data_IF_450884604624
#
_entry.id   IF_450884604624
#
_cell.length_a   1.000
_cell.length_b   1.000
_cell.length_c   1.000
_cell.angle_alpha   90.00
_cell.angle_beta   90.00
_cell.angle_gamma   90.00
#
_symmetry.space_group_name_H-M   'P 1'
#
loop_
_entity.id
_entity.type
_entity.pdbx_description
1 polymer ?
#
# COMPACT_ATOMS: atom_id res chain seq x y z
N UNK A 1 21.41 8.82 -8.50
CA UNK A 1 21.29 7.50 -8.99
C UNK A 1 21.42 6.63 -7.65
N UNK A 2 22.36 6.40 -6.64
CA UNK A 2 22.59 5.50 -5.37
C UNK A 2 21.82 6.49 -4.29
N UNK A 3 21.54 7.17 -3.87
CA UNK A 3 20.64 8.40 -2.91
C UNK A 3 19.24 7.66 -2.97
N UNK A 4 18.33 7.77 -4.52
CA UNK A 4 17.28 7.43 -4.94
C UNK A 4 16.63 6.15 -4.36
N UNK A 5 18.08 5.13 -4.89
CA UNK A 5 18.00 4.08 -4.43
C UNK A 5 17.53 3.59 -3.02
N UNK A 6 18.44 4.42 -2.01
CA UNK A 6 18.01 3.82 -0.42
C UNK A 6 17.00 5.05 -0.14
N UNK A 7 17.19 5.28 -0.93
CA UNK A 7 15.13 5.99 -0.37
C UNK A 7 14.05 5.29 -0.72
N UNK A 8 14.36 4.48 -2.14
CA UNK A 8 13.43 3.31 -2.36
C UNK A 8 13.37 2.39 -1.12
N UNK A 9 14.59 2.21 -0.76
CA UNK A 9 14.50 0.80 0.12
C UNK A 9 14.20 1.25 1.55
N UNK A 10 14.13 1.92 1.79
CA UNK A 10 13.84 2.97 3.07
C UNK A 10 12.51 2.90 2.87
N UNK A 11 11.88 3.66 2.07
CA UNK A 11 10.22 3.39 1.99
C UNK A 11 9.85 2.08 1.94
N UNK A 12 10.61 1.09 1.04
CA UNK A 12 10.15 -0.46 1.04
C UNK A 12 10.12 -1.32 1.92
N UNK A 13 11.37 -0.58 3.50
CA UNK A 13 10.94 -1.72 4.29
C UNK A 13 9.90 -1.15 5.18
N UNK A 14 9.50 0.38 5.52
CA UNK A 14 8.86 0.97 5.97
C UNK A 14 7.66 0.56 5.55
N UNK A 15 7.17 -0.26 3.89
CA UNK A 15 5.62 -0.32 3.82
C UNK A 15 5.51 -1.52 3.83
N UNK A 16 6.79 -2.72 4.08
CA UNK A 16 6.56 -3.91 4.57
C UNK A 16 5.98 -4.31 5.75
N UNK A 17 7.02 -3.62 6.75
CA UNK A 17 6.38 -3.45 8.22
C UNK A 17 5.17 -2.73 8.29
N UNK A 18 4.57 -1.96 7.95
CA UNK A 18 3.15 -1.32 8.01
C UNK A 18 1.73 -2.14 7.29
N UNK A 19 2.65 -2.86 5.99
CA UNK A 19 1.72 -3.96 5.98
C UNK A 19 1.54 -4.83 6.59
N UNK A 20 2.74 -5.58 7.18
CA UNK A 20 2.63 -6.79 8.91
C UNK A 20 1.91 -6.39 9.94
N UNK A 21 2.46 -4.85 10.13
CA UNK A 21 1.59 -4.93 11.33
C UNK A 21 -0.02 -4.06 10.68
N UNK A 22 -0.39 -3.59 10.16
CA UNK A 22 -1.88 -3.29 9.30
C UNK A 22 -2.84 -4.93 9.09
N UNK A 23 -1.99 -6.01 8.83
CA UNK A 23 -2.62 -7.32 8.57
C UNK A 23 -2.51 -8.07 10.31
N UNK A 24 -1.88 -8.24 10.85
CA UNK A 24 -2.36 -8.26 12.38
C UNK A 24 -3.25 -7.55 13.29
N UNK A 25 -3.01 -6.42 12.72
CA UNK A 25 -4.63 -5.82 13.01
C UNK A 25 -5.82 -6.05 12.74
N UNK A 26 -5.81 -5.86 11.21
CA UNK A 26 -7.06 -6.48 10.45
C UNK A 26 -7.70 -7.74 11.23
N UNK A 27 -6.69 -8.77 11.37
CA UNK A 27 -7.30 -10.14 11.96
C UNK A 27 -7.69 -10.04 13.40
N UNK A 28 -7.16 -8.99 14.36
CA UNK A 28 -7.35 -8.88 15.81
C UNK A 28 -8.89 -8.06 15.58
N UNK A 29 -9.38 -7.25 14.83
CA UNK A 29 -10.63 -6.64 14.67
C UNK A 29 -11.84 -7.38 13.68
N UNK A 30 -12.91 -6.64 13.89
CA UNK A 30 -14.08 -7.04 13.66
C UNK A 30 -14.48 -6.02 13.12
N UNK A 31 -15.93 -5.69 12.07
CA UNK A 31 -16.52 -4.75 11.44
C UNK A 31 -15.94 -4.03 10.74
N UNK A 32 -16.17 -2.34 10.72
CA UNK A 32 -15.25 -1.60 10.14
C UNK A 32 -14.13 -1.32 10.64
N UNK A 33 -13.75 -1.59 11.99
CA UNK A 33 -12.17 -1.19 12.25
C UNK A 33 -11.22 -2.07 11.28
N UNK A 34 -11.67 -3.34 11.28
CA UNK A 34 -11.17 -4.27 10.75
C UNK A 34 -11.06 -3.78 8.76
N UNK A 35 -11.91 -3.09 8.25
CA UNK A 35 -12.30 -2.63 6.38
C UNK A 35 -11.08 -1.81 6.57
N UNK A 36 -10.87 -0.66 8.12
CA UNK A 36 -9.89 0.51 7.63
C UNK A 36 -8.63 0.11 7.70
N UNK A 37 -8.46 -1.19 8.50
CA UNK A 37 -6.66 -1.92 9.06
C UNK A 37 -6.59 -2.61 7.38
N UNK A 38 -7.87 -3.44 7.11
CA UNK A 38 -7.44 -3.61 5.40
C UNK A 38 -7.13 -2.73 4.29
N UNK A 39 -8.04 -1.15 4.32
CA UNK A 39 -7.93 -0.45 3.55
C UNK A 39 -6.40 0.24 3.68
N UNK A 40 -5.72 0.30 4.85
CA UNK A 40 -4.29 0.65 5.82
C UNK A 40 -3.25 -0.07 4.62
N UNK A 41 -3.75 -1.42 5.04
CA UNK A 41 -2.59 -2.50 4.41
C UNK A 41 -2.63 -2.29 2.87
N UNK A 42 -3.59 -1.80 2.20
CA UNK A 42 -3.55 -1.92 0.91
C UNK A 42 -2.86 -0.94 0.13
N UNK A 43 -2.86 0.35 0.79
CA UNK A 43 -2.13 1.10 0.95
C UNK A 43 -0.60 0.90 0.85
N UNK A 44 0.10 0.38 2.30
CA UNK A 44 1.34 -0.11 2.22
C UNK A 44 1.49 -0.74 0.96
N UNK A 45 0.58 -1.93 0.26
CA UNK A 45 1.25 -2.61 -0.46
C UNK A 45 1.22 -1.77 -1.81
N UNK A 46 0.05 -1.02 -1.83
CA UNK A 46 0.44 -0.25 -3.38
C UNK A 46 1.50 0.75 -3.34
N UNK A 47 1.97 1.64 -2.05
CA UNK A 47 3.52 2.19 -2.57
C UNK A 47 4.52 1.21 -2.18
N UNK A 48 4.60 0.25 -2.08
CA UNK A 48 5.44 -1.13 -1.54
C UNK A 48 5.81 -1.21 -3.11
N UNK A 49 4.72 -1.36 -4.02
CA UNK A 49 4.61 -1.97 -5.51
C UNK A 49 5.70 -1.23 -6.11
N UNK A 50 5.04 0.03 -6.22
CA UNK A 50 5.61 1.36 -6.68
C UNK A 50 6.84 1.43 -6.33
N UNK A 51 7.43 1.49 -5.48
CA UNK A 51 8.56 1.61 -5.15
C UNK A 51 9.71 0.41 -5.30
N UNK A 52 9.34 -0.91 -5.55
CA UNK A 52 9.71 -1.77 -6.18
C UNK A 52 9.98 -1.70 -7.68
N UNK A 53 8.97 -1.03 -8.28
CA UNK A 53 9.05 -1.17 -9.44
C UNK A 53 9.91 0.28 -10.38
N UNK A 54 9.74 1.31 -8.97
CA UNK A 54 10.78 2.27 -9.61
C UNK A 54 12.40 1.91 -9.34
N UNK A 55 12.45 1.08 -8.50
CA UNK A 55 13.87 0.31 -7.69
C UNK A 55 14.29 -0.43 -8.65
N UNK A 56 13.24 -1.57 -9.33
CA UNK A 56 13.84 -2.21 -10.66
C UNK A 56 14.24 -1.34 -11.81
N UNK A 57 13.26 0.15 -12.00
CA UNK A 57 13.65 0.58 -13.28
C UNK A 57 15.45 1.08 -13.19
N UNK A 58 16.12 1.52 -12.29
CA UNK A 58 17.23 1.68 -11.80
C UNK A 58 18.61 0.72 -12.23
N UNK A 59 17.51 -0.32 -11.92
CA UNK A 59 18.47 -1.89 -12.63
C UNK A 59 19.07 -1.91 -14.51
N UNK A 60 20.15 -1.95 -14.51
CA UNK A 60 20.62 -2.44 -15.63
C UNK A 60 19.88 -3.57 -17.08
N UNK A 61 19.60 -3.16 -17.54
CA UNK A 61 18.94 -5.06 -18.62
C UNK A 61 17.52 -3.88 -19.29
N UNK A 62 17.79 -4.72 -20.69
CA UNK A 62 16.74 -4.37 -21.53
C UNK A 62 15.59 -5.56 -22.37
N UNK A 63 15.21 -5.95 -21.04
CA UNK A 63 14.27 -7.32 -21.67
C UNK A 63 12.76 -6.96 -21.73
N UNK A 64 11.63 -7.05 -22.83
CA UNK A 64 10.79 -6.60 -22.96
C UNK A 64 10.05 -7.59 -21.59
N UNK A 65 10.32 -8.58 -21.60
CA UNK A 65 9.20 -9.55 -20.51
C UNK A 65 9.78 -8.62 -18.83
N UNK A 66 10.72 -7.98 -18.65
CA UNK A 66 11.10 -7.16 -17.57
C UNK A 66 10.04 -5.82 -17.38
N UNK A 67 9.53 -5.12 -18.61
CA UNK A 67 9.69 -3.96 -18.82
C UNK A 67 7.48 -4.29 -18.71
N UNK A 68 7.19 -5.75 -19.40
CA UNK A 68 6.03 -6.01 -18.76
C UNK A 68 5.63 -6.54 -18.00
N UNK A 69 6.23 -7.15 -17.02
CA UNK A 69 6.32 -7.60 -15.15
C UNK A 69 6.34 -6.31 -14.59
N UNK A 70 7.23 -5.37 -15.11
CA UNK A 70 6.97 -4.15 -14.65
C UNK A 70 5.74 -3.08 -14.46
N UNK A 71 4.95 -3.19 -15.50
CA UNK A 71 4.10 -2.17 -15.55
C UNK A 71 2.84 -3.27 -15.10
N UNK A 72 3.05 -4.69 -14.85
CA UNK A 72 1.82 -5.20 -14.21
C UNK A 72 2.17 -4.79 -12.88
N UNK A 73 3.06 -4.91 -12.33
CA UNK A 73 3.44 -4.71 -10.90
C UNK A 73 3.32 -3.07 -10.84
N UNK A 74 3.08 -2.13 -11.39
CA UNK A 74 3.20 -0.71 -11.34
C UNK A 74 1.17 -0.73 -11.34
N UNK A 75 1.13 -1.04 -12.12
CA UNK A 75 -0.94 -1.50 -12.22
C UNK A 75 -1.18 -1.59 -10.98
N UNK A 76 -0.99 -3.04 -10.29
CA UNK A 76 -1.63 -3.61 -9.52
C UNK A 76 -1.36 -2.78 -7.63
N UNK A 77 -0.04 -1.80 -8.31
CA UNK A 77 0.42 -0.78 -6.96
C UNK A 77 -0.51 0.41 -7.02
N UNK A 78 -0.73 0.76 -8.27
CA UNK A 78 -1.70 1.92 -7.98
C UNK A 78 -3.18 1.64 -7.71
N UNK A 79 -3.56 0.61 -8.41
CA UNK A 79 -4.94 -0.35 -8.28
C UNK A 79 -5.24 -0.40 -6.78
N UNK A 80 -4.02 -0.83 -5.94
CA UNK A 80 -4.19 -0.95 -4.50
C UNK A 80 -4.17 0.44 -3.26
N UNK A 81 -3.46 1.21 -4.04
CA UNK A 81 -3.06 2.49 -3.79
C UNK A 81 -4.67 3.29 -3.63
N UNK A 82 -5.02 3.52 -4.84
CA UNK A 82 -6.47 3.99 -5.33
C UNK A 82 -7.41 3.78 -4.21
N UNK A 83 -7.71 2.26 -4.29
CA UNK A 83 -8.92 1.51 -3.56
C UNK A 83 -8.32 1.81 -2.51
N UNK A 84 -7.37 1.65 -1.65
CA UNK A 84 -6.61 1.65 -0.22
C UNK A 84 -7.26 2.82 0.46
N UNK A 85 -6.75 4.04 -0.32
CA UNK A 85 -6.94 5.75 -0.30
C UNK A 85 -8.84 6.19 -0.08
N UNK A 86 -9.64 5.41 -1.06
CA UNK A 86 -10.84 5.54 -0.89
C UNK A 86 -11.57 4.81 -0.03
N UNK A 87 -10.77 3.53 0.01
CA UNK A 87 -11.65 3.00 1.41
C UNK A 87 -11.23 3.64 2.70
N UNK A 88 -10.06 4.18 3.07
CA UNK A 88 -9.69 4.56 4.44
C UNK A 88 -10.30 5.66 4.33
N UNK A 89 -10.32 6.40 3.42
CA UNK A 89 -11.46 7.91 3.60
C UNK A 89 -13.21 7.61 3.91
N UNK A 90 -13.55 6.41 3.24
CA UNK A 90 -14.93 5.97 3.68
C UNK A 90 -15.07 5.23 5.21
N UNK A 91 -14.60 4.33 5.14
CA UNK A 91 -14.81 3.55 6.82
C UNK A 91 -14.38 4.88 7.60
N UNK A 92 -13.36 5.82 7.17
CA UNK A 92 -12.85 6.64 8.46
C UNK A 92 -14.07 7.27 9.24
N UNK A 93 -15.05 8.53 7.81
CA UNK A 93 -16.10 8.95 7.85
C UNK A 93 -17.14 8.19 8.42
N UNK A 94 -17.18 6.73 8.31
CA UNK A 94 -18.26 6.43 8.55
C UNK A 94 -18.03 5.27 10.31
N UNK A 95 -17.10 5.66 10.88
CA UNK A 95 -16.98 5.28 12.13
C UNK A 95 -17.09 6.57 13.10
N UNK A 96 -16.60 7.64 12.37
CA UNK A 96 -16.85 8.79 13.16
C UNK A 96 -17.96 9.28 13.48
N UNK A 97 -18.86 8.96 12.21
CA UNK A 97 -20.50 9.28 12.50
C UNK A 97 -21.34 8.31 13.33
N UNK A 98 -20.63 6.90 13.25
CA UNK A 98 -21.46 6.35 14.69
C UNK A 98 -20.93 5.97 15.75
N UNK A 99 -19.86 6.74 16.15
CA UNK A 99 -19.32 7.65 17.18
C UNK A 99 -20.47 8.70 17.98
N UNK A 100 -20.67 9.52 16.91
CA UNK A 100 -21.21 10.70 17.09
C UNK A 100 -22.97 10.29 17.45
N UNK A 101 -22.98 9.57 16.58
CA UNK A 101 -24.39 8.96 17.07
C UNK A 101 -25.03 8.08 18.53
N UNK A 102 -23.78 7.60 19.30
CA UNK A 102 -23.29 6.99 20.25
C UNK A 102 -23.45 7.92 21.74
N UNK A 103 -23.02 9.05 21.39
CA UNK A 103 -22.98 10.40 22.38
C UNK A 103 -24.81 10.80 22.72
#
# INVERSE_FOLDING_TARGET
MQVVGILLICLILITIFGTFFNSILQRRNEGMIKRLYQARMNINMGVMFISIAALQLTLPGSSFLRYFLLFLVIAAGLINLYYGIKYRRYYTEMINKQSEAAQ
#
